data_IF_702829125511
#
_entry.id   IF_702829125511
#
_cell.length_a   1.000
_cell.length_b   1.000
_cell.length_c   1.000
_cell.angle_alpha   90.00
_cell.angle_beta   90.00
_cell.angle_gamma   90.00
#
_symmetry.space_group_name_H-M   'P 1'
#
loop_
_entity.id
_entity.type
_entity.pdbx_description
1 polymer ?
#
# COMPACT_ATOMS: atom_id res chain seq x y z
N UNK A 1 69.66 -13.88 -87.85
CA UNK A 1 68.36 -14.15 -87.97
C UNK A 1 67.28 -13.23 -87.03
N UNK A 2 67.06 -11.86 -87.98
CA UNK A 2 65.99 -11.19 -87.12
C UNK A 2 64.44 -11.71 -86.89
N UNK A 3 63.99 -11.84 -85.40
CA UNK A 3 62.58 -12.50 -85.86
C UNK A 3 61.96 -11.01 -85.66
N UNK A 4 61.05 -11.55 -86.92
CA UNK A 4 59.70 -10.23 -86.94
C UNK A 4 58.69 -9.79 -86.37
N UNK A 5 58.78 -8.48 -86.10
CA UNK A 5 58.24 -8.10 -84.89
C UNK A 5 56.48 -8.73 -84.75
N UNK A 6 55.94 -9.46 -86.30
CA UNK A 6 54.82 -9.48 -86.19
C UNK A 6 55.08 -11.45 -85.43
N UNK A 7 56.19 -12.21 -85.26
CA UNK A 7 56.21 -13.43 -84.82
C UNK A 7 56.40 -13.34 -82.77
N UNK A 8 57.22 -12.30 -82.66
CA UNK A 8 57.53 -11.86 -81.01
C UNK A 8 56.08 -11.94 -80.79
N UNK A 9 55.17 -11.00 -81.80
CA UNK A 9 53.66 -10.34 -80.81
C UNK A 9 52.88 -11.41 -80.99
N UNK A 10 52.83 -12.48 -81.65
CA UNK A 10 52.39 -13.75 -81.60
C UNK A 10 52.55 -14.81 -80.56
N UNK A 11 54.06 -14.65 -80.39
CA UNK A 11 54.72 -15.31 -78.54
C UNK A 11 54.10 -14.86 -77.36
N UNK A 12 53.80 -13.85 -77.38
CA UNK A 12 53.37 -12.82 -76.09
C UNK A 12 51.86 -12.56 -75.75
N UNK A 13 51.08 -13.02 -77.10
CA UNK A 13 50.18 -12.39 -77.01
C UNK A 13 49.32 -13.58 -76.35
N UNK A 14 49.47 -14.72 -75.87
CA UNK A 14 48.69 -15.66 -74.62
C UNK A 14 48.90 -15.23 -73.13
N UNK A 15 50.70 -15.04 -73.23
CA UNK A 15 50.78 -14.11 -72.10
C UNK A 15 50.51 -12.84 -71.56
N UNK A 16 49.91 -12.37 -72.54
CA UNK A 16 49.02 -10.45 -72.65
C UNK A 16 47.74 -11.07 -71.93
N UNK A 17 47.23 -12.25 -72.45
CA UNK A 17 45.34 -12.29 -72.72
C UNK A 17 45.13 -13.21 -71.09
N UNK A 18 46.51 -14.11 -70.81
CA UNK A 18 46.34 -14.63 -69.70
C UNK A 18 46.47 -13.46 -68.10
N UNK A 19 47.63 -12.59 -68.21
CA UNK A 19 47.27 -11.39 -67.28
C UNK A 19 46.19 -10.51 -67.27
N UNK A 20 45.45 -10.29 -68.67
CA UNK A 20 44.56 -9.47 -68.68
C UNK A 20 43.30 -10.19 -68.12
N UNK A 21 42.99 -11.34 -68.77
CA UNK A 21 41.98 -12.44 -67.66
C UNK A 21 42.26 -12.28 -65.88
N UNK A 22 43.50 -12.57 -65.94
CA UNK A 22 43.87 -12.44 -64.05
C UNK A 22 43.57 -11.32 -63.53
N UNK A 23 43.77 -9.84 -64.34
CA UNK A 23 43.51 -8.21 -63.71
C UNK A 23 42.20 -8.32 -63.81
N UNK A 24 41.41 -8.72 -64.84
CA UNK A 24 39.82 -8.55 -64.74
C UNK A 24 39.76 -9.44 -63.42
N UNK A 25 39.80 -10.52 -63.95
CA UNK A 25 39.43 -11.29 -62.46
C UNK A 25 39.59 -10.72 -60.94
N UNK A 26 40.80 -10.47 -60.86
CA UNK A 26 40.78 -9.94 -59.49
C UNK A 26 40.37 -8.34 -59.12
N UNK A 27 39.87 -8.05 -60.62
CA UNK A 27 39.35 -6.19 -60.56
C UNK A 27 37.75 -7.21 -59.84
N UNK A 28 37.07 -7.93 -60.65
CA UNK A 28 35.85 -8.16 -60.36
C UNK A 28 35.49 -8.95 -58.86
N UNK A 29 36.91 -9.51 -58.59
CA UNK A 29 36.82 -10.00 -56.65
C UNK A 29 36.77 -8.87 -55.96
N UNK A 30 37.60 -7.53 -56.07
CA UNK A 30 37.86 -6.68 -55.52
C UNK A 30 36.82 -5.94 -55.11
N UNK A 31 35.97 -5.50 -56.19
CA UNK A 31 34.33 -5.17 -56.49
C UNK A 31 33.42 -5.41 -55.50
N UNK A 32 33.53 -6.70 -55.58
CA UNK A 32 32.65 -7.78 -55.29
C UNK A 32 32.51 -7.44 -53.74
N UNK A 33 34.15 -7.94 -53.20
CA UNK A 33 34.17 -7.25 -51.78
C UNK A 33 34.17 -6.07 -51.15
N UNK A 34 34.26 -5.01 -52.07
CA UNK A 34 34.19 -3.73 -52.02
C UNK A 34 32.41 -3.66 -51.66
N UNK A 35 31.65 -4.25 -52.82
CA UNK A 35 30.21 -3.96 -52.18
C UNK A 35 29.89 -5.32 -51.10
N UNK A 36 30.36 -5.92 -50.88
CA UNK A 36 30.01 -6.82 -49.82
C UNK A 36 30.27 -5.84 -48.34
N UNK A 37 31.80 -5.19 -48.24
CA UNK A 37 31.87 -4.47 -47.09
C UNK A 37 31.03 -3.50 -46.95
N UNK A 38 30.76 -2.45 -48.17
CA UNK A 38 29.70 -1.62 -47.90
C UNK A 38 28.23 -2.04 -47.41
N UNK A 39 27.84 -2.88 -47.94
CA UNK A 39 26.39 -3.30 -47.15
C UNK A 39 26.59 -4.09 -45.79
N UNK A 40 27.77 -4.63 -45.25
CA UNK A 40 28.01 -4.94 -44.12
C UNK A 40 28.11 -3.74 -43.23
N UNK A 41 28.51 -2.66 -43.66
CA UNK A 41 28.62 -1.19 -43.37
C UNK A 41 27.56 -0.58 -42.78
N UNK A 42 26.63 -1.01 -43.57
CA UNK A 42 25.38 -0.23 -43.64
C UNK A 42 24.46 -1.04 -42.91
N UNK A 43 24.60 -2.50 -42.70
CA UNK A 43 23.56 -3.49 -41.78
C UNK A 43 24.11 -2.97 -40.88
N UNK A 44 25.60 -2.98 -39.75
CA UNK A 44 26.41 -2.64 -38.81
C UNK A 44 25.50 -0.95 -38.11
N UNK A 45 25.61 -0.27 -39.26
CA UNK A 45 24.84 1.52 -38.78
C UNK A 45 23.75 1.60 -38.46
N UNK A 46 23.14 0.58 -39.10
CA UNK A 46 21.47 0.69 -38.89
C UNK A 46 21.10 -0.32 -37.94
N UNK A 47 22.29 -1.30 -37.27
CA UNK A 47 21.87 -1.58 -36.06
C UNK A 47 21.98 -1.22 -35.00
N UNK A 48 23.24 -0.59 -34.97
CA UNK A 48 23.63 0.57 -34.36
C UNK A 48 22.63 1.80 -33.55
N UNK A 49 21.96 1.94 -35.05
CA UNK A 49 20.95 3.12 -34.68
C UNK A 49 19.83 2.67 -33.97
N UNK A 50 19.54 1.51 -34.12
CA UNK A 50 18.50 0.60 -33.52
C UNK A 50 18.46 0.38 -31.93
N UNK A 51 19.88 -0.36 -31.54
CA UNK A 51 20.45 -0.71 -30.32
C UNK A 51 20.41 1.04 -29.34
N UNK A 52 20.60 1.90 -30.18
CA UNK A 52 20.73 3.63 -29.79
C UNK A 52 19.38 4.00 -28.77
N UNK A 53 18.57 4.08 -30.13
CA UNK A 53 17.11 4.34 -30.17
C UNK A 53 16.31 3.28 -28.90
N UNK A 54 16.83 2.01 -29.31
CA UNK A 54 15.71 0.77 -27.52
C UNK A 54 16.63 1.22 -26.18
N UNK A 55 18.23 1.48 -26.42
CA UNK A 55 18.65 2.23 -24.91
C UNK A 55 18.13 3.62 -24.90
N UNK A 56 17.81 4.34 -25.65
CA UNK A 56 17.22 5.50 -25.07
C UNK A 56 15.35 5.25 -24.51
N UNK A 57 14.86 4.39 -25.47
CA UNK A 57 13.53 3.98 -24.88
C UNK A 57 13.39 3.48 -23.47
N UNK A 58 14.69 2.01 -23.42
CA UNK A 58 15.01 1.97 -22.29
C UNK A 58 14.99 2.51 -21.18
N UNK A 59 15.47 3.83 -21.04
CA UNK A 59 16.33 4.19 -20.25
C UNK A 59 14.73 5.62 -19.62
N UNK A 60 14.04 5.66 -20.71
CA UNK A 60 12.66 6.83 -21.05
C UNK A 60 11.72 5.80 -19.81
N UNK A 61 11.49 4.72 -20.08
CA UNK A 61 10.55 3.53 -19.47
C UNK A 61 11.62 3.57 -17.71
N UNK A 62 12.76 3.11 -17.86
CA UNK A 62 13.32 3.85 -16.55
C UNK A 62 12.82 4.72 -15.23
N UNK A 63 12.86 5.75 -16.06
CA UNK A 63 12.66 7.01 -15.31
C UNK A 63 11.19 7.30 -15.54
N UNK A 64 10.31 6.66 -16.03
CA UNK A 64 8.88 6.56 -15.41
C UNK A 64 8.54 5.56 -14.58
N UNK A 65 9.21 4.58 -14.59
CA UNK A 65 9.27 3.57 -13.00
C UNK A 65 9.44 4.30 -12.05
N UNK A 66 10.78 4.64 -12.15
CA UNK A 66 11.35 5.02 -10.84
C UNK A 66 10.74 6.43 -10.21
N UNK A 67 9.98 7.14 -10.63
CA UNK A 67 9.08 8.10 -10.45
C UNK A 67 7.15 7.51 -9.96
N UNK A 68 6.98 6.28 -10.77
CA UNK A 68 6.17 5.82 -10.27
C UNK A 68 6.50 5.14 -8.85
N UNK A 69 7.65 4.67 -8.22
CA UNK A 69 8.45 3.86 -7.14
C UNK A 69 8.28 4.71 -5.96
N UNK A 70 8.46 5.98 -6.64
CA UNK A 70 9.15 7.41 -5.70
C UNK A 70 7.49 7.83 -5.04
N UNK A 71 6.57 7.69 -5.97
CA UNK A 71 5.44 8.59 -5.32
C UNK A 71 4.38 7.16 -4.70
N UNK A 72 4.50 6.14 -4.57
CA UNK A 72 4.15 4.68 -4.41
C UNK A 72 4.81 4.71 -2.64
N UNK A 73 5.87 4.88 -2.78
CA UNK A 73 6.86 4.88 -1.17
C UNK A 73 6.57 6.48 -0.46
N UNK A 74 6.43 7.70 -1.09
CA UNK A 74 5.63 8.86 -0.89
C UNK A 74 4.07 8.38 -0.07
N UNK A 75 3.52 7.94 -1.03
CA UNK A 75 2.41 7.28 0.07
C UNK A 75 1.87 6.31 0.87
N UNK A 76 2.64 5.66 0.99
CA UNK A 76 3.01 4.80 1.52
C UNK A 76 3.82 5.37 2.66
N UNK A 77 4.17 6.17 2.91
CA UNK A 77 4.86 7.02 3.98
C UNK A 77 3.39 8.01 4.83
N UNK A 78 3.00 8.49 3.76
CA UNK A 78 1.45 9.66 4.49
C UNK A 78 0.47 8.17 5.02
N UNK A 79 0.14 6.85 4.55
CA UNK A 79 -0.34 6.44 4.61
C UNK A 79 -0.25 5.53 5.98
N UNK A 80 1.64 5.48 6.25
CA UNK A 80 2.15 4.87 7.54
C UNK A 80 1.69 6.08 8.88
N UNK A 81 1.70 7.23 8.13
CA UNK A 81 1.52 8.64 8.89
C UNK A 81 0.08 8.53 9.73
N UNK A 82 -0.59 8.40 8.76
CA UNK A 82 -2.41 8.48 9.16
C UNK A 82 -2.60 7.09 10.12
N UNK A 83 -2.02 6.39 9.45
CA UNK A 83 -2.70 4.98 9.92
C UNK A 83 -1.96 4.91 11.93
N UNK A 84 -0.65 5.33 11.89
CA UNK A 84 -0.43 6.01 13.27
C UNK A 84 -0.92 6.74 14.53
N UNK A 85 -1.84 8.15 13.00
CA UNK A 85 -2.27 9.31 13.98
C UNK A 85 -3.76 8.32 14.49
N UNK A 86 -4.17 7.45 13.70
CA UNK A 86 -5.30 6.94 14.02
C UNK A 86 -5.43 6.08 14.73
N UNK A 87 -4.54 5.64 15.36
CA UNK A 87 -3.90 4.50 16.13
C UNK A 87 -4.05 5.74 17.65
N UNK A 88 -3.39 6.58 17.89
CA UNK A 88 -3.43 7.41 18.91
C UNK A 88 -4.91 8.00 19.10
N UNK A 89 -5.08 8.63 18.36
CA UNK A 89 -7.01 8.63 18.43
C UNK A 89 -7.69 7.92 19.06
N UNK A 90 -7.60 6.43 18.82
CA UNK A 90 -8.21 5.26 19.23
C UNK A 90 -7.74 5.14 20.37
N UNK A 91 -6.63 5.11 20.74
CA UNK A 91 -6.38 4.95 22.23
C UNK A 91 -6.74 5.90 23.10
N UNK A 92 -6.67 7.40 22.66
CA UNK A 92 -7.48 8.42 23.66
C UNK A 92 -8.79 8.27 23.44
N UNK A 93 -9.60 7.81 22.84
CA UNK A 93 -11.19 7.82 23.20
C UNK A 93 -11.01 6.35 23.52
N UNK A 94 -10.52 5.31 23.43
CA UNK A 94 -10.61 4.15 24.59
C UNK A 94 -11.05 4.74 25.81
N UNK A 95 -9.65 5.20 26.20
CA UNK A 95 -9.19 5.45 27.89
C UNK A 95 -10.31 6.38 28.04
N UNK A 96 -11.08 7.41 27.11
CA UNK A 96 -12.06 8.34 28.09
C UNK A 96 -13.25 7.46 28.17
N UNK A 97 -13.58 6.25 27.31
CA UNK A 97 -15.00 5.78 27.30
C UNK A 97 -14.64 4.83 28.60
N UNK A 98 -13.04 5.12 29.01
CA UNK A 98 -13.09 3.71 30.09
C UNK A 98 -13.09 4.41 31.54
N UNK A 99 -12.91 5.73 31.58
CA UNK A 99 -13.16 6.96 32.60
C UNK A 99 -14.32 7.26 32.49
N UNK A 100 -15.36 7.43 31.72
CA UNK A 100 -16.60 7.37 31.57
C UNK A 100 -17.22 6.38 32.44
N UNK A 101 -16.30 5.07 31.75
CA UNK A 101 -17.33 3.85 32.80
C UNK A 101 -16.96 3.95 34.03
N UNK A 102 -15.80 3.74 34.13
CA UNK A 102 -15.62 4.32 35.83
C UNK A 102 -16.42 4.73 36.97
N UNK A 103 -16.04 6.37 35.65
CA UNK A 103 -17.21 7.17 36.64
C UNK A 103 -18.48 6.74 36.45
N UNK A 104 -19.45 6.15 36.18
CA UNK A 104 -20.53 5.72 36.09
C UNK A 104 -20.86 5.15 36.98
N UNK A 105 -20.05 3.63 36.65
CA UNK A 105 -19.83 2.73 37.53
C UNK A 105 -19.89 3.34 39.34
N UNK A 106 -19.08 4.63 39.32
CA UNK A 106 -18.19 4.86 40.70
C UNK A 106 -19.71 5.55 41.13
N UNK A 107 -20.55 6.12 40.56
CA UNK A 107 -21.48 7.05 40.83
C UNK A 107 -22.62 5.93 40.97
N UNK A 108 -22.94 4.81 40.71
CA UNK A 108 -23.72 4.21 40.79
C UNK A 108 -23.24 3.75 42.17
N UNK A 109 -21.87 2.98 42.21
CA UNK A 109 -21.74 2.65 43.92
C UNK A 109 -21.76 3.57 44.85
N UNK A 110 -21.82 4.99 44.37
CA UNK A 110 -21.54 5.89 45.58
C UNK A 110 -23.27 5.94 45.93
N UNK A 111 -24.34 6.08 44.86
CA UNK A 111 -25.70 6.03 44.95
C UNK A 111 -26.05 4.39 45.69
N UNK A 112 -25.81 3.46 45.15
CA UNK A 112 -26.11 2.54 45.91
C UNK A 112 -25.72 2.25 47.39
N UNK A 113 -24.27 3.11 47.99
CA UNK A 113 -24.37 3.12 49.50
C UNK A 113 -24.76 3.80 50.15
N UNK A 114 -24.89 5.37 49.45
CA UNK A 114 -26.20 6.63 49.92
C UNK A 114 -27.50 6.13 50.21
N UNK A 115 -27.60 4.73 49.76
CA UNK A 115 -29.30 3.72 50.65
C UNK A 115 -30.71 4.85 49.83
N UNK A 116 -31.77 4.55 50.23
CA UNK A 116 -32.99 5.61 49.58
C UNK A 116 -33.04 6.75 50.00
N UNK A 117 -33.04 7.67 49.47
CA UNK A 117 -33.57 8.95 49.87
C UNK A 117 -34.14 9.19 50.69
N UNK A 118 -33.82 9.84 51.95
CA UNK A 118 -34.76 10.16 53.20
C UNK A 118 -36.05 10.76 52.82
N UNK A 119 -36.66 11.12 51.76
CA UNK A 119 -38.25 11.82 51.08
C UNK A 119 -38.54 10.28 50.48
N UNK A 120 -37.86 9.40 49.79
CA UNK A 120 -38.49 7.77 50.05
C UNK A 120 -38.61 6.98 50.70
N UNK A 121 -37.88 6.98 51.70
CA UNK A 121 -38.39 6.32 52.90
C UNK A 121 -39.30 7.02 53.75
N UNK A 122 -39.21 8.27 54.13
CA UNK A 122 -40.54 8.73 54.46
C UNK A 122 -41.84 8.57 53.66
N UNK A 123 -41.56 8.49 52.19
CA UNK A 123 -42.61 8.10 51.34
C UNK A 123 -43.66 6.82 51.76
N UNK A 124 -42.77 6.14 51.48
CA UNK A 124 -42.68 4.32 51.96
C UNK A 124 -43.11 4.05 53.23
N UNK A 125 -42.82 5.17 54.50
CA UNK A 125 -43.56 4.87 55.50
C UNK A 125 -45.10 5.35 55.30
N UNK A 126 -45.56 6.11 55.01
CA UNK A 126 -46.55 6.53 54.68
C UNK A 126 -47.45 5.99 54.42
N UNK A 127 -47.10 5.01 53.08
CA UNK A 127 -47.79 4.30 52.23
C UNK A 127 -48.00 2.89 53.26
N UNK A 128 -46.58 2.66 53.97
CA UNK A 128 -46.98 1.49 54.85
C UNK A 128 -47.98 2.02 55.97
N UNK A 129 -48.01 3.12 56.44
CA UNK A 129 -49.47 3.81 57.44
C UNK A 129 -50.76 3.79 56.68
N UNK A 130 -50.90 3.78 55.68
CA UNK A 130 -52.27 4.14 54.95
C UNK A 130 -53.04 2.68 54.93
N UNK A 131 -51.53 2.12 54.67
CA UNK A 131 -52.16 0.35 54.34
C UNK A 131 -52.62 -0.27 55.51
N UNK A 132 -51.77 0.04 57.02
CA UNK A 132 -52.41 -0.22 58.11
C UNK A 132 -53.69 0.38 58.75
N UNK A 133 -53.84 1.51 58.09
CA UNK A 133 -55.05 2.15 58.67
C UNK A 133 -56.68 1.32 57.85
N UNK A 134 -56.00 1.33 56.26
CA UNK A 134 -56.90 0.40 56.12
C UNK A 134 -57.13 -0.93 56.20
N UNK A 135 -56.75 -1.31 57.34
CA UNK A 135 -57.17 -2.44 57.97
C UNK A 135 -56.27 -3.66 57.09
N UNK A 136 -55.76 -3.40 55.84
CA UNK A 136 -54.91 -4.23 54.92
C UNK A 136 -53.75 -5.59 55.67
N UNK A 137 -52.99 -4.91 57.24
CA UNK A 137 -52.59 -5.73 58.23
C UNK A 137 -53.40 -7.02 58.76
N UNK A 138 -53.60 -7.99 58.52
CA UNK A 138 -54.95 -9.12 59.84
C UNK A 138 -53.83 -9.65 60.59
N UNK A 139 -53.86 -9.61 61.82
CA UNK A 139 -52.96 -11.07 62.65
C UNK A 139 -51.62 -10.78 62.58
N UNK A 140 -51.05 -12.20 61.72
CA UNK A 140 -49.84 -12.34 62.39
C UNK A 140 -48.73 -11.27 60.89
N UNK A 141 -49.41 -10.49 60.09
CA UNK A 141 -48.82 -9.81 59.45
C UNK A 141 -48.77 -8.06 60.12
N UNK A 142 -49.44 -7.46 60.84
CA UNK A 142 -49.34 -6.70 61.83
C UNK A 142 -47.37 -7.01 62.47
N UNK A 143 -47.57 -7.68 62.77
CA UNK A 143 -46.24 -8.00 63.37
C UNK A 143 -44.66 -7.33 62.68
N UNK A 144 -45.36 -8.30 61.06
CA UNK A 144 -44.58 -7.86 59.97
C UNK A 144 -44.38 -6.09 59.64
N UNK A 145 -45.54 -5.40 59.49
CA UNK A 145 -45.52 -3.72 59.57
C UNK A 145 -44.62 -3.38 60.54
N UNK A 146 -45.00 -3.45 61.93
CA UNK A 146 -44.25 -2.76 62.68
C UNK A 146 -43.04 -3.45 63.00
N UNK A 147 -42.22 -4.66 62.34
CA UNK A 147 -40.60 -4.68 62.04
C UNK A 147 -40.78 -3.73 60.44
N UNK A 148 -41.27 -3.60 59.70
CA UNK A 148 -40.96 -2.96 58.64
C UNK A 148 -41.16 -1.31 58.96
N UNK A 149 -41.52 -0.97 59.59
CA UNK A 149 -41.74 0.41 59.99
C UNK A 149 -40.76 0.85 61.07
N UNK A 150 -40.46 -0.32 61.73
CA UNK A 150 -39.23 0.39 62.57
C UNK A 150 -37.65 0.27 62.08
N UNK A 151 -37.48 -1.18 60.95
CA UNK A 151 -36.41 -0.58 60.12
C UNK A 151 -36.11 0.55 59.20
N UNK A 152 -37.71 1.25 58.58
CA UNK A 152 -37.44 1.93 57.76
C UNK A 152 -37.12 3.40 58.12
N UNK A 153 -37.95 3.34 59.96
CA UNK A 153 -37.51 4.36 61.02
C UNK A 153 -35.79 4.32 61.62
N UNK A 154 -34.79 3.56 61.58
CA UNK A 154 -33.81 3.12 61.96
C UNK A 154 -33.30 3.63 60.80
N UNK A 155 -33.41 3.69 59.61
CA UNK A 155 -33.03 3.97 57.57
C UNK A 155 -32.90 5.67 58.12
N UNK A 156 -33.31 6.02 58.84
CA UNK A 156 -33.25 7.32 58.64
C UNK A 156 -33.35 8.02 59.67
N UNK A 157 -32.29 7.60 60.82
CA UNK A 157 -31.34 8.19 61.75
C UNK A 157 -30.19 8.58 61.20
#
# INVERSE_FOLDING_TARGET
MVMEFDEVRGLLQPLRDSIGSKSTGHRDTRDEWNAKVREFLDKRNEVNRQVKELINEVQAQKAIRDEANQRVKELKGVRAEHSEHLKEVREVLRAKLDEQRENLEEQLRNRAKRGPSAGKIRADMEKLEKQYMTGQFLGKRERDYHKKMKQLSEALK
#
